data_IF_023587087330
#
_entry.id   IF_023587087330
#
_cell.length_a   1.000
_cell.length_b   1.000
_cell.length_c   1.000
_cell.angle_alpha   90.00
_cell.angle_beta   90.00
_cell.angle_gamma   90.00
#
_symmetry.space_group_name_H-M   'P 1'
#
loop_
_entity.id
_entity.type
_entity.pdbx_description
1 polymer ?
#
# COMPACT_ATOMS: atom_id res chain seq x y z
N UNK A 1 -4.81 6.39 -19.99
CA UNK A 1 -2.94 6.24 -19.89
C UNK A 1 -3.19 4.92 -19.29
N UNK A 2 -2.56 3.60 -19.58
CA UNK A 2 -2.64 2.36 -19.00
C UNK A 2 -0.97 2.75 -17.75
N UNK A 3 -2.02 2.46 -16.49
CA UNK A 3 -0.80 2.57 -15.21
C UNK A 3 -0.19 1.30 -15.68
N UNK A 4 1.25 1.40 -15.42
CA UNK A 4 1.82 0.12 -15.04
C UNK A 4 2.58 -0.22 -13.67
N UNK A 5 2.49 -1.69 -13.59
CA UNK A 5 2.80 -2.74 -12.64
C UNK A 5 3.99 -1.81 -12.16
N UNK A 6 5.02 -1.46 -12.60
CA UNK A 6 6.12 -0.31 -11.85
C UNK A 6 5.85 1.02 -11.50
N UNK A 7 4.67 1.22 -12.01
CA UNK A 7 4.43 3.04 -11.16
C UNK A 7 3.64 2.97 -9.96
N UNK A 8 3.16 1.91 -10.06
CA UNK A 8 2.34 1.55 -8.72
C UNK A 8 3.19 1.24 -7.50
N UNK A 9 4.31 -0.13 -8.18
CA UNK A 9 5.23 -0.19 -6.49
C UNK A 9 5.95 0.71 -6.39
N UNK A 10 6.45 2.13 -7.29
CA UNK A 10 7.36 2.94 -7.10
C UNK A 10 6.56 3.95 -6.21
N UNK A 11 4.81 4.18 -6.30
CA UNK A 11 4.33 4.85 -5.61
C UNK A 11 3.97 4.09 -4.38
N UNK A 12 3.97 3.15 -3.77
CA UNK A 12 3.88 2.52 -2.82
C UNK A 12 5.36 2.56 -1.67
N UNK A 13 6.21 2.25 -2.33
CA UNK A 13 8.01 2.76 -2.26
C UNK A 13 8.47 3.95 -1.83
N UNK A 14 7.81 4.78 -2.39
CA UNK A 14 7.83 6.11 -2.00
C UNK A 14 6.91 6.54 -0.37
N UNK A 15 5.98 5.88 -0.55
CA UNK A 15 4.68 6.18 0.58
C UNK A 15 5.85 5.53 1.65
N UNK A 16 6.22 3.96 1.64
CA UNK A 16 6.96 3.40 2.55
C UNK A 16 8.58 3.77 3.37
N UNK A 17 9.28 4.68 2.61
CA UNK A 17 10.55 5.27 2.28
C UNK A 17 10.10 7.08 3.56
N UNK A 18 8.88 6.95 3.51
CA UNK A 18 8.86 8.64 4.56
C UNK A 18 8.37 7.70 5.56
N UNK A 19 8.24 6.86 5.99
CA UNK A 19 7.85 5.76 7.55
C UNK A 19 8.84 5.55 8.63
N UNK A 20 8.48 6.06 9.55
CA UNK A 20 9.48 5.89 10.79
C UNK A 20 9.49 4.20 11.20
N UNK A 21 10.63 3.62 10.61
CA UNK A 21 11.63 1.85 10.87
C UNK A 21 10.86 1.45 12.19
N UNK A 22 11.32 2.43 13.33
CA UNK A 22 11.09 2.05 14.80
C UNK A 22 9.34 1.96 15.48
N UNK A 23 8.57 2.75 14.88
CA UNK A 23 7.02 2.66 15.24
C UNK A 23 5.92 1.98 13.89
N UNK A 24 6.71 1.90 12.55
CA UNK A 24 6.16 1.45 11.60
C UNK A 24 6.15 0.01 11.47
N UNK A 25 6.90 -0.70 12.14
CA UNK A 25 8.18 -1.70 10.91
C UNK A 25 6.83 -2.82 10.72
N UNK A 26 5.79 -3.26 11.22
CA UNK A 26 4.52 -4.11 10.67
C UNK A 26 3.62 -3.24 9.84
N UNK A 27 3.42 -1.98 9.52
CA UNK A 27 2.92 -1.06 8.35
C UNK A 27 4.06 -2.04 7.16
N UNK A 28 5.48 -0.88 7.75
CA UNK A 28 6.27 -1.20 6.43
C UNK A 28 6.20 -3.11 5.88
N UNK A 29 6.11 -4.26 6.79
CA UNK A 29 6.27 -5.34 6.48
C UNK A 29 4.59 -5.66 5.41
N UNK A 30 3.91 -5.43 6.02
CA UNK A 30 2.25 -5.29 5.24
C UNK A 30 2.61 -4.48 3.70
N UNK A 31 3.21 -3.58 3.52
CA UNK A 31 3.00 -2.85 2.58
C UNK A 31 4.16 -3.59 1.35
N UNK A 32 5.49 -3.61 1.69
CA UNK A 32 6.43 -4.36 1.30
C UNK A 32 6.00 -5.72 0.85
N UNK A 33 5.15 -7.11 1.49
CA UNK A 33 4.98 -8.42 1.13
C UNK A 33 3.81 -7.73 -0.06
N UNK A 34 3.23 -7.24 0.00
CA UNK A 34 2.38 -6.89 -1.42
C UNK A 34 3.13 -5.96 -2.32
N UNK A 35 4.03 -5.26 -2.53
CA UNK A 35 4.90 -4.72 -3.65
C UNK A 35 5.65 -6.26 -3.74
N UNK A 36 6.22 -6.85 -2.98
CA UNK A 36 6.84 -8.14 -3.69
C UNK A 36 6.04 -8.96 -4.43
N UNK A 37 4.36 -9.32 -4.44
CA UNK A 37 3.51 -9.63 -4.74
C UNK A 37 3.14 -9.11 -6.33
N UNK A 38 3.68 -7.77 -6.21
CA UNK A 38 3.16 -6.78 -7.60
C UNK A 38 4.17 -7.20 -8.52
N UNK A 39 5.65 -7.14 -7.70
CA UNK A 39 6.62 -7.72 -8.95
C UNK A 39 6.70 -9.31 -9.63
N UNK A 40 6.01 -9.66 -8.69
CA UNK A 40 5.88 -11.15 -9.40
C UNK A 40 4.44 -11.45 -10.24
N UNK A 41 3.73 -10.65 -10.09
CA UNK A 41 2.10 -11.06 -10.90
C UNK A 41 2.08 -10.03 -12.20
N UNK A 42 1.92 -10.23 -13.26
CA UNK A 42 1.44 -9.09 -14.20
C UNK A 42 -0.03 -8.20 -14.23
N UNK A 43 -0.70 -8.75 -13.42
CA UNK A 43 -1.83 -8.07 -12.92
C UNK A 43 -1.54 -7.29 -10.94
N UNK A 44 -1.56 -6.22 -10.99
CA UNK A 44 -1.11 -5.27 -9.69
C UNK A 44 -2.49 -5.36 -9.71
N UNK A 45 -3.58 -5.43 -9.87
CA UNK A 45 -4.81 -4.81 -9.24
C UNK A 45 -5.10 -5.53 -8.16
N UNK A 46 -5.20 -7.34 -8.50
CA UNK A 46 -5.68 -7.96 -7.42
C UNK A 46 -4.83 -7.67 -6.21
N UNK A 47 -3.45 -7.40 -5.85
CA UNK A 47 -2.55 -7.49 -4.75
C UNK A 47 -2.74 -6.16 -4.49
N UNK A 48 -3.56 -4.89 -5.43
CA UNK A 48 -3.55 -3.52 -4.82
C UNK A 48 -4.89 -3.39 -4.09
N UNK A 49 -5.80 -4.35 -4.36
CA UNK A 49 -6.89 -4.63 -3.54
C UNK A 49 -6.95 -5.20 -2.58
N UNK A 50 -6.46 -6.40 -2.69
CA UNK A 50 -6.00 -6.77 -1.19
C UNK A 50 -5.07 -5.96 0.12
N UNK A 51 -4.38 -5.10 -0.59
CA UNK A 51 -3.50 -4.44 0.27
C UNK A 51 -4.76 -3.14 0.82
N UNK A 52 -5.71 -2.66 0.27
CA UNK A 52 -6.11 -1.73 0.33
C UNK A 52 -7.15 -2.51 1.59
N UNK A 53 -7.61 -3.74 1.77
CA UNK A 53 -8.60 -4.31 2.37
C UNK A 53 -8.00 -4.64 3.85
N UNK A 54 -6.52 -4.93 3.65
CA UNK A 54 -5.73 -5.56 4.97
C UNK A 54 -4.78 -4.05 5.55
N UNK A 55 -4.66 -2.91 4.35
CA UNK A 55 -4.58 -1.92 5.34
C UNK A 55 -6.24 -1.13 6.58
N UNK A 56 -7.66 -1.35 5.93
CA UNK A 56 -8.21 -0.96 6.92
C UNK A 56 -8.05 -1.60 7.40
N UNK A 57 -8.14 -3.34 7.88
CA UNK A 57 -7.87 -4.05 9.07
C UNK A 57 -7.20 -4.15 9.78
N UNK A 58 -5.48 -3.45 9.15
CA UNK A 58 -4.27 -3.00 10.41
C UNK A 58 -5.03 -1.74 11.12
N UNK A 59 -5.69 -0.71 10.46
CA UNK A 59 -6.45 0.23 10.93
C UNK A 59 -7.27 0.35 12.24
N UNK A 60 -7.76 -0.93 11.74
CA UNK A 60 -8.72 -1.59 13.24
C UNK A 60 -7.78 -2.28 13.97
N UNK A 61 -7.24 -2.98 14.12
CA UNK A 61 -6.81 -4.18 14.95
C UNK A 61 -5.71 -3.04 15.84
N UNK A 62 -5.22 -1.89 14.92
CA UNK A 62 -4.09 -1.50 15.96
C UNK A 62 -4.48 0.11 16.63
N UNK A 63 -5.85 0.31 16.55
CA UNK A 63 -6.79 1.42 17.29
C UNK A 63 -6.35 2.57 16.91
N UNK A 64 -5.70 2.87 14.97
CA UNK A 64 -5.17 3.99 14.38
C UNK A 64 -3.96 4.43 15.00
N UNK A 65 -2.77 3.10 15.15
CA UNK A 65 -1.64 4.09 15.43
C UNK A 65 -1.19 4.51 14.51
N UNK A 66 -1.25 4.07 13.29
CA UNK A 66 -0.01 4.67 12.29
C UNK A 66 -1.17 5.45 11.46
N UNK A 67 -2.30 5.64 11.54
CA UNK A 67 -3.62 6.50 11.09
C UNK A 67 -3.22 6.90 9.67
N UNK A 68 -2.36 8.29 9.96
CA UNK A 68 -1.71 9.24 8.78
C UNK A 68 -1.17 8.52 7.45
N UNK A 69 -0.24 7.54 7.62
CA UNK A 69 0.38 6.73 7.18
C UNK A 69 -0.59 5.98 6.59
N UNK A 70 -2.10 5.22 7.20
CA UNK A 70 -2.88 4.37 6.62
C UNK A 70 -3.79 5.01 5.57
N UNK A 71 -4.08 6.65 5.94
CA UNK A 71 -4.90 7.04 5.41
C UNK A 71 -4.17 7.77 3.66
N UNK A 72 -2.63 7.90 3.93
CA UNK A 72 -2.36 8.64 2.48
C UNK A 72 -2.62 7.26 1.64
N UNK A 73 -1.86 5.91 2.21
CA UNK A 73 -1.40 4.66 1.57
C UNK A 73 -2.68 4.71 0.87
N UNK A 74 -4.12 4.82 1.84
CA UNK A 74 -5.43 4.25 1.49
C UNK A 74 -6.18 5.55 0.14
N UNK A 75 -5.63 6.74 0.38
CA UNK A 75 -6.01 7.68 -0.75
C UNK A 75 -5.24 7.46 -2.26
N UNK A 76 -4.10 6.93 -2.09
CA UNK A 76 -3.10 6.93 -3.43
C UNK A 76 -3.92 5.50 -3.82
N UNK A 77 -4.20 4.48 -3.18
CA UNK A 77 -4.38 2.79 -3.69
C UNK A 77 -6.04 3.44 -4.10
N UNK A 78 -6.69 4.36 -3.99
CA UNK A 78 -7.98 4.64 -4.17
C UNK A 78 -8.06 5.48 -5.57
N UNK A 79 -7.14 6.11 -5.37
CA UNK A 79 -6.38 6.76 -6.73
C UNK A 79 -6.68 6.53 -7.74
N UNK A 80 -5.44 4.99 -7.50
CA UNK A 80 -4.72 4.12 -8.87
C UNK A 80 -6.01 3.30 -8.77
N UNK A 81 -6.91 2.86 -8.83
CA UNK A 81 -8.02 2.30 -8.91
C UNK A 81 -8.69 2.58 -9.34
N UNK A 82 -9.11 4.05 -9.07
CA UNK A 82 -10.20 4.94 -9.80
C UNK A 82 -10.04 5.76 -11.47
N UNK A 83 -8.66 5.42 -11.37
CA UNK A 83 -8.29 6.35 -12.32
C UNK A 83 -7.81 5.46 -13.78
N UNK A 84 -8.71 4.92 -14.32
CA UNK A 84 -8.42 3.60 -15.20
C UNK A 84 -9.00 4.41 -16.88
#
# INVERSE_FOLDING_TARGET
>A
MSIKSDDVVRKLEESVGTFNINSEEVLIELVMSYIFKMNKQVDWQMPLTNLRSDLVYYSLQTDDQNKRDVEELLFKINYLLNCK
#
